data_IF_268286319088
#
_entry.id   IF_268286319088
#
_cell.length_a   1.000
_cell.length_b   1.000
_cell.length_c   1.000
_cell.angle_alpha   90.00
_cell.angle_beta   90.00
_cell.angle_gamma   90.00
#
_symmetry.space_group_name_H-M   'P 1'
#
loop_
_entity.id
_entity.type
_entity.pdbx_description
1 polymer ?
#
# COMPACT_ATOMS: atom_id res chain seq x y z
N UNK A 1 -0.91 -12.35 29.19
CA UNK A 1 -0.46 -11.93 28.39
C UNK A 1 -0.66 -12.47 26.98
N UNK A 2 -0.48 -12.08 26.47
CA UNK A 2 -0.66 -13.12 24.56
C UNK A 2 0.89 -13.98 24.09
N UNK A 3 1.83 -13.83 24.78
CA UNK A 3 2.60 -14.16 24.72
C UNK A 3 3.46 -15.22 26.17
N UNK A 4 2.65 -16.22 26.44
CA UNK A 4 3.04 -17.30 27.67
C UNK A 4 4.92 -17.20 27.88
N UNK A 5 5.59 -17.54 26.57
CA UNK A 5 7.18 -17.36 27.42
C UNK A 5 7.67 -16.09 27.57
N UNK A 6 6.77 -15.44 27.40
CA UNK A 6 7.34 -13.68 27.69
C UNK A 6 8.08 -13.41 26.77
N UNK A 7 9.07 -12.31 26.72
CA UNK A 7 9.73 -11.30 25.35
C UNK A 7 9.42 -10.10 25.65
N UNK A 8 10.38 -9.15 24.80
CA UNK A 8 10.38 -7.68 25.11
C UNK A 8 9.70 -7.47 23.47
N UNK A 9 8.90 -6.64 23.78
CA UNK A 9 8.55 -5.96 22.20
C UNK A 9 9.04 -4.71 21.92
N UNK A 10 9.25 -3.79 20.73
CA UNK A 10 10.12 -3.35 19.82
C UNK A 10 9.03 -1.86 20.42
N UNK A 11 9.22 -0.53 20.80
CA UNK A 11 8.07 0.50 21.31
C UNK A 11 8.55 1.37 20.64
N UNK A 12 8.46 1.92 19.63
CA UNK A 12 8.60 3.95 19.44
C UNK A 12 7.44 3.97 18.24
N UNK A 13 7.08 5.62 18.18
CA UNK A 13 6.10 6.32 17.23
C UNK A 13 7.48 6.06 16.04
N UNK A 14 6.67 5.90 14.59
CA UNK A 14 7.40 6.79 13.79
C UNK A 14 7.38 8.00 13.88
N UNK A 15 7.68 9.43 12.72
CA UNK A 15 8.21 10.15 13.09
C UNK A 15 6.96 10.62 11.51
N UNK A 16 6.43 11.92 11.53
CA UNK A 16 5.84 12.54 10.65
C UNK A 16 6.77 13.03 9.54
N UNK A 17 5.60 12.70 7.97
CA UNK A 17 7.01 13.37 7.03
C UNK A 17 7.57 12.44 6.08
N UNK A 18 7.43 10.87 6.89
CA UNK A 18 8.40 10.06 5.41
C UNK A 18 7.59 9.69 4.52
N UNK A 19 7.41 10.04 3.59
CA UNK A 19 6.90 9.55 2.28
C UNK A 19 6.87 7.98 1.35
N UNK A 20 5.98 7.68 1.24
CA UNK A 20 6.39 6.42 0.19
C UNK A 20 5.48 5.70 -0.22
N UNK A 21 5.79 4.79 -0.92
CA UNK A 21 4.36 3.92 -0.85
C UNK A 21 4.41 2.71 0.09
N UNK A 22 2.52 2.78 -0.12
CA UNK A 22 2.06 1.88 1.24
C UNK A 22 1.26 0.91 0.24
N UNK A 23 1.93 -0.58 0.47
CA UNK A 23 0.82 -1.25 0.07
C UNK A 23 0.43 -3.04 0.24
N UNK A 24 0.02 -3.62 -0.37
CA UNK A 24 -0.29 -5.39 0.10
C UNK A 24 -0.52 -6.04 -1.40
N UNK A 25 0.73 -6.97 -1.38
CA UNK A 25 0.72 -8.14 -2.38
C UNK A 25 -0.68 -9.30 -1.99
N UNK A 26 -1.37 -9.07 -2.74
CA UNK A 26 -2.19 -10.53 -2.41
C UNK A 26 -1.82 -11.59 -3.86
N UNK A 27 -2.29 -13.02 -3.58
CA UNK A 27 -2.46 -13.73 -4.81
C UNK A 27 -4.48 -14.22 -5.01
N UNK A 28 -4.39 -14.49 -6.20
CA UNK A 28 -5.72 -15.63 -6.99
C UNK A 28 -5.22 -16.50 -7.26
N UNK A 29 -5.72 -17.62 -6.38
CA UNK A 29 -5.53 -18.94 -6.94
C UNK A 29 -6.87 -19.22 -8.91
N UNK A 30 -7.68 -18.44 -8.46
CA UNK A 30 -8.83 -18.59 -9.60
C UNK A 30 -7.74 -17.65 -10.94
N UNK A 31 -7.23 -16.84 -11.29
CA UNK A 31 -6.52 -16.46 -11.92
C UNK A 31 -5.23 -16.66 -12.08
N UNK A 32 -4.70 -17.62 -11.42
CA UNK A 32 -3.14 -17.90 -10.83
C UNK A 32 -2.48 -16.38 -11.00
N UNK A 33 -2.89 -15.83 -10.05
CA UNK A 33 -1.74 -14.64 -10.53
C UNK A 33 -1.96 -14.06 -9.15
N UNK A 34 -0.69 -13.31 -8.90
CA UNK A 34 -0.23 -12.23 -8.06
C UNK A 34 -0.77 -10.25 -8.36
N UNK A 35 -1.59 -9.80 -7.11
CA UNK A 35 -1.99 -8.31 -7.40
C UNK A 35 -1.36 -7.74 -6.06
N UNK A 36 -1.31 -6.42 -6.53
CA UNK A 36 -1.26 -5.39 -5.88
C UNK A 36 -1.60 -3.95 -5.74
N UNK A 37 -2.69 -4.05 -3.90
CA UNK A 37 -2.98 -2.74 -3.87
C UNK A 37 -1.98 -1.84 -3.13
N UNK A 38 -1.93 -0.51 -3.42
CA UNK A 38 -0.77 -0.30 -3.30
C UNK A 38 -1.38 1.66 -3.20
N UNK A 39 -1.31 2.95 -2.53
CA UNK A 39 -1.06 4.12 -2.75
C UNK A 39 -0.19 4.78 -1.86
N UNK A 40 0.39 5.65 -2.93
CA UNK A 40 1.57 6.83 -1.95
C UNK A 40 0.89 7.40 -0.66
N UNK A 41 1.68 7.22 0.26
CA UNK A 41 1.29 7.71 1.42
C UNK A 41 2.00 8.17 2.07
N UNK A 42 1.75 8.83 3.15
CA UNK A 42 2.84 9.68 3.90
C UNK A 42 2.36 9.33 5.77
N UNK A 43 3.51 9.48 6.38
CA UNK A 43 3.06 9.48 7.42
C UNK A 43 3.26 10.49 8.26
N UNK A 44 2.20 10.62 9.33
CA UNK A 44 1.66 11.72 10.44
C UNK A 44 2.30 11.89 11.39
N UNK A 45 2.22 12.87 11.87
CA UNK A 45 2.41 13.14 13.62
C UNK A 45 1.07 13.49 13.95
N UNK A 46 0.71 13.09 15.26
CA UNK A 46 -0.33 13.55 16.14
C UNK A 46 -0.38 14.47 16.83
N UNK A 47 -0.84 15.09 17.36
CA UNK A 47 -1.03 15.85 18.27
C UNK A 47 -0.57 14.85 19.68
N UNK A 48 0.02 15.55 20.82
CA UNK A 48 0.59 14.43 21.78
C UNK A 48 -0.27 13.85 22.84
N UNK A 49 -1.72 14.82 23.29
CA UNK A 49 -2.87 14.59 24.14
C UNK A 49 -3.78 13.14 22.99
N UNK A 50 -3.79 13.21 21.50
CA UNK A 50 -4.56 12.35 20.60
C UNK A 50 -3.63 11.71 20.52
N UNK A 51 -2.74 11.42 20.40
CA UNK A 51 -1.48 10.50 20.14
C UNK A 51 -1.62 9.47 21.41
N UNK A 52 -1.79 10.18 22.78
CA UNK A 52 -1.56 8.95 23.67
C UNK A 52 -2.81 8.41 23.80
N UNK A 53 -3.93 9.36 23.73
CA UNK A 53 -5.45 8.56 23.42
C UNK A 53 -5.54 7.38 22.68
N UNK A 54 -4.83 7.91 21.29
CA UNK A 54 -5.16 6.90 20.61
C UNK A 54 -4.16 5.46 20.76
N UNK A 55 -2.83 5.49 21.44
CA UNK A 55 -2.00 5.03 21.72
C UNK A 55 -3.06 3.61 22.55
N UNK A 56 -3.33 4.69 23.59
CA UNK A 56 -4.09 3.81 24.95
C UNK A 56 -5.40 2.72 24.45
N UNK A 57 -5.80 3.16 22.84
CA UNK A 57 -7.04 2.46 22.53
C UNK A 57 -6.49 0.78 22.15
N UNK A 58 -5.40 1.18 21.85
CA UNK A 58 -4.65 -0.58 21.03
C UNK A 58 -2.86 -1.03 21.95
N UNK A 59 -2.48 -1.69 21.54
CA UNK A 59 -1.59 -2.27 22.22
C UNK A 59 -0.17 -1.22 22.29
N UNK A 60 -0.05 -1.06 23.33
CA UNK A 60 0.45 0.81 23.99
C UNK A 60 2.26 -0.02 23.80
N UNK A 61 2.45 -1.09 23.89
CA UNK A 61 3.78 -1.56 23.97
C UNK A 61 4.55 -2.02 22.72
N UNK A 62 3.41 -2.00 21.53
CA UNK A 62 3.83 -2.39 19.88
C UNK A 62 4.39 -0.99 19.63
N UNK A 63 4.55 -0.96 18.11
CA UNK A 63 5.21 0.17 17.99
C UNK A 63 4.16 0.85 16.77
N UNK A 64 3.96 2.27 17.13
CA UNK A 64 3.04 2.91 16.18
C UNK A 64 3.82 3.90 15.11
N UNK A 65 2.83 3.45 14.19
CA UNK A 65 2.93 4.13 13.16
C UNK A 65 1.55 4.90 12.17
N UNK A 66 1.42 6.07 12.22
CA UNK A 66 0.55 6.97 11.39
C UNK A 66 0.70 7.05 10.33
N UNK A 67 -0.30 6.45 9.73
CA UNK A 67 -0.22 6.42 7.86
C UNK A 67 -1.34 6.78 6.81
N UNK A 68 -1.48 8.05 6.49
CA UNK A 68 -2.27 8.73 5.35
C UNK A 68 -1.99 8.29 3.98
N UNK A 69 -2.98 7.49 3.05
CA UNK A 69 -2.81 7.45 2.02
C UNK A 69 -3.32 8.95 1.05
N UNK A 70 -2.68 9.13 -0.38
CA UNK A 70 -2.86 9.67 -0.95
C UNK A 70 -4.26 10.29 -1.47
N UNK A 71 -4.81 9.06 -2.07
CA UNK A 71 -5.79 9.29 -2.98
C UNK A 71 -7.06 8.17 -2.03
N UNK A 72 -6.84 7.18 -1.45
CA UNK A 72 -7.39 6.21 -1.04
C UNK A 72 -8.61 7.15 0.11
N UNK A 73 -9.95 7.15 0.16
CA UNK A 73 -10.66 7.33 1.22
C UNK A 73 -10.33 6.37 2.37
N UNK A 74 -10.33 6.68 3.69
CA UNK A 74 -10.75 5.24 4.59
C UNK A 74 -11.60 4.10 4.20
N UNK A 75 -12.55 4.27 4.02
CA UNK A 75 -13.53 3.27 3.04
C UNK A 75 -12.83 2.84 2.20
N UNK A 76 -12.43 2.85 1.59
CA UNK A 76 -11.55 2.27 -0.02
C UNK A 76 -10.67 1.88 0.64
N UNK A 77 -9.62 2.21 1.87
CA UNK A 77 -8.54 1.62 2.38
C UNK A 77 -9.12 0.61 3.09
N UNK A 78 -9.51 0.62 4.02
CA UNK A 78 -10.46 -0.45 4.77
C UNK A 78 -10.97 -1.11 4.47
N UNK A 79 -11.95 -1.51 3.09
CA UNK A 79 -12.54 -2.28 2.56
C UNK A 79 -12.00 -3.03 1.86
N UNK A 80 -11.05 -2.85 0.66
CA UNK A 80 -10.51 -3.37 -0.29
C UNK A 80 -8.66 -3.69 0.43
N UNK A 81 -8.39 -3.55 1.26
CA UNK A 81 -7.39 -4.08 1.68
C UNK A 81 -7.60 -5.57 1.91
N UNK A 82 -6.42 -6.35 0.91
CA UNK A 82 -6.80 -7.25 1.17
C UNK A 82 -6.35 -8.38 2.24
N UNK A 83 -5.86 -7.64 2.84
CA UNK A 83 -5.31 -8.47 4.42
C UNK A 83 -5.37 -7.55 5.67
N UNK A 84 -4.81 -8.18 6.54
CA UNK A 84 -4.88 -7.05 8.04
C UNK A 84 -3.61 -7.16 7.96
N UNK A 85 -2.69 -6.97 6.90
CA UNK A 85 -1.53 -6.19 6.78
C UNK A 85 -0.75 -5.37 5.86
N UNK A 86 0.05 -4.54 5.78
CA UNK A 86 0.26 -3.71 4.58
C UNK A 86 2.34 -3.18 4.86
N UNK A 87 2.82 -2.81 3.95
CA UNK A 87 3.84 -2.68 3.92
C UNK A 87 4.05 -1.35 3.07
N UNK A 88 4.99 -0.12 4.15
CA UNK A 88 5.02 1.32 3.46
C UNK A 88 6.86 0.66 3.11
N UNK A 89 7.00 1.44 1.81
CA UNK A 89 8.65 1.52 1.62
C UNK A 89 8.72 2.65 1.60
N UNK A 90 9.75 3.55 2.27
CA UNK A 90 10.46 4.82 2.19
C UNK A 90 10.88 5.32 0.85
N UNK A 91 10.55 6.18 0.08
CA UNK A 91 11.05 6.73 -1.20
C UNK A 91 10.92 5.68 -2.37
N UNK A 92 9.87 5.24 -2.39
CA UNK A 92 10.07 4.63 -3.44
C UNK A 92 8.97 4.96 -4.31
N UNK A 93 9.08 5.35 -5.88
CA UNK A 93 8.51 5.72 -6.87
C UNK A 93 7.69 5.47 -7.20
N UNK A 94 6.38 5.88 -7.60
CA UNK A 94 5.32 4.99 -8.41
C UNK A 94 5.75 4.47 -9.92
N UNK A 95 6.60 5.37 -10.60
CA UNK A 95 6.87 4.68 -11.70
C UNK A 95 7.62 3.52 -11.69
N UNK A 96 8.72 3.84 -10.54
CA UNK A 96 9.94 2.41 -10.33
C UNK A 96 8.65 1.03 -9.99
N UNK A 97 7.78 1.47 -9.11
CA UNK A 97 6.73 0.39 -8.60
C UNK A 97 6.25 -0.52 -9.73
N UNK A 98 5.71 0.58 -10.55
CA UNK A 98 4.73 0.27 -11.88
C UNK A 98 5.68 -0.85 -12.78
N UNK A 99 6.94 -0.15 -12.96
CA UNK A 99 8.04 -0.78 -13.86
C UNK A 99 8.14 -2.01 -13.44
N UNK A 100 8.74 -2.29 -11.81
CA UNK A 100 8.52 -4.15 -11.35
C UNK A 100 7.20 -4.75 -11.48
N UNK A 101 6.16 -3.81 -11.21
CA UNK A 101 4.89 -4.69 -11.96
C UNK A 101 4.63 -5.57 -12.79
N UNK A 102 5.08 -4.60 -13.68
CA UNK A 102 5.02 -4.98 -15.50
C UNK A 102 5.70 -5.65 -15.80
N UNK A 103 7.05 -5.72 -15.34
CA UNK A 103 7.71 -6.94 -15.40
C UNK A 103 7.65 -8.67 -14.76
N UNK A 104 6.75 -8.19 -13.88
CA UNK A 104 6.48 -9.47 -12.87
C UNK A 104 5.22 -9.87 -13.32
N UNK A 105 4.49 -9.38 -13.63
CA UNK A 105 3.29 -10.01 -14.13
C UNK A 105 1.91 -9.43 -12.83
N UNK A 106 2.21 -8.41 -12.12
CA UNK A 106 1.33 -8.03 -11.08
C UNK A 106 0.79 -7.53 -11.34
N UNK A 107 -0.56 -7.61 -11.18
CA UNK A 107 -1.70 -6.86 -11.60
C UNK A 107 -1.72 -5.73 -10.74
N UNK A 108 -2.47 -4.42 -11.14
CA UNK A 108 -2.62 -3.25 -10.35
C UNK A 108 -4.28 -3.67 -10.11
N UNK A 109 -4.49 -3.27 -8.19
CA UNK A 109 -5.42 -3.54 -7.56
C UNK A 109 -6.07 -2.58 -7.43
N UNK A 110 -5.45 -1.08 -7.40
CA UNK A 110 -5.89 0.10 -6.95
C UNK A 110 -6.96 0.68 -7.26
N UNK A 111 -8.13 0.98 -6.89
CA UNK A 111 -9.12 1.58 -7.53
C UNK A 111 -10.06 3.14 -7.11
N UNK A 112 -8.63 3.68 -6.57
CA UNK A 112 -8.94 4.64 -5.80
C UNK A 112 -10.05 5.50 -6.36
N UNK A 113 -11.35 6.06 -6.14
CA UNK A 113 -12.04 6.90 -6.95
C UNK A 113 -10.98 8.64 -7.36
N UNK A 114 -10.27 8.68 -5.90
CA UNK A 114 -9.20 10.09 -6.33
C UNK A 114 -8.02 10.02 -6.88
N UNK A 115 -7.66 9.11 -7.00
CA UNK A 115 -6.61 8.68 -7.87
C UNK A 115 -6.67 8.83 -9.92
N UNK A 116 -6.12 9.36 -10.83
CA UNK A 116 -5.93 9.44 -11.92
C UNK A 116 -5.32 7.99 -12.30
N UNK A 117 -6.11 7.67 -13.50
CA UNK A 117 -5.36 6.43 -13.93
C UNK A 117 -3.98 6.73 -14.68
N UNK A 118 -3.66 8.23 -14.64
CA UNK A 118 -1.85 8.53 -14.98
C UNK A 118 -1.71 9.59 -14.98
N UNK A 119 -1.05 10.22 -14.08
CA UNK A 119 -0.32 11.05 -13.68
C UNK A 119 0.92 11.46 -14.41
N UNK A 120 1.01 12.70 -15.03
CA UNK A 120 2.35 13.20 -16.04
C UNK A 120 3.46 13.19 -14.58
N UNK A 121 4.23 12.85 -15.23
CA UNK A 121 5.60 12.97 -14.28
C UNK A 121 5.64 12.27 -12.77
N UNK A 122 4.70 11.55 -12.73
CA UNK A 122 4.65 10.65 -11.18
C UNK A 122 4.82 9.37 -11.86
N UNK A 123 3.88 8.93 -13.05
CA UNK A 123 3.44 7.46 -13.42
C UNK A 123 4.61 7.55 -14.37
N UNK A 124 4.70 5.76 -14.75
CA UNK A 124 5.56 5.30 -15.87
C UNK A 124 4.22 5.32 -16.89
N UNK A 125 4.01 6.04 -18.39
CA UNK A 125 3.42 5.39 -18.91
C UNK A 125 3.51 4.36 -19.49
N UNK A 126 2.34 3.97 -19.65
CA UNK A 126 1.43 2.31 -20.06
C UNK A 126 2.56 2.15 -21.34
N UNK A 127 3.23 0.78 -21.03
CA UNK A 127 3.34 0.11 -22.93
C UNK A 127 2.45 0.50 -23.88
N UNK A 128 2.84 0.68 -25.19
CA UNK A 128 2.19 0.07 -26.16
C UNK A 128 1.81 -0.85 -26.31
N UNK A 129 1.79 -2.33 -26.08
CA UNK A 129 1.28 -3.58 -26.07
C UNK A 129 0.13 -3.89 -24.94
N UNK A 130 0.31 -2.74 -24.02
CA UNK A 130 -0.96 -2.80 -22.79
C UNK A 130 -2.08 -2.53 -23.15
N UNK A 131 -1.80 -0.93 -24.41
CA UNK A 131 -2.65 -0.25 -24.64
C UNK A 131 -3.46 -1.28 -26.05
N UNK A 132 -2.58 -2.21 -26.81
CA UNK A 132 -3.62 -2.43 -28.04
C UNK A 132 -3.93 -3.30 -27.20
N UNK A 133 -3.99 -4.32 -25.73
CA UNK A 133 -4.35 -5.36 -25.78
C UNK A 133 -5.78 -5.77 -24.66
N UNK A 134 -6.15 -3.80 -24.13
CA UNK A 134 -7.29 -3.64 -23.45
C UNK A 134 -6.83 -3.05 -21.86
N UNK A 135 -5.31 -3.06 -22.36
CA UNK A 135 -4.90 -2.25 -20.67
C UNK A 135 -3.89 -3.15 -19.86
N UNK A 136 -3.54 -2.61 -19.16
CA UNK A 136 -1.92 -3.81 -18.39
C UNK A 136 -2.71 -5.34 -17.65
N UNK A 137 -3.38 -4.34 -16.99
CA UNK A 137 -4.19 -5.86 -16.26
C UNK A 137 -4.61 -7.01 -17.33
N UNK A 138 -5.20 -6.70 -18.35
CA UNK A 138 -5.60 -7.60 -20.03
C UNK A 138 -4.31 -8.07 -20.18
N UNK A 139 -3.16 -7.58 -20.37
CA UNK A 139 -2.11 -7.93 -21.35
C UNK A 139 -1.38 -8.71 -20.37
N UNK A 140 -1.10 -8.56 -18.79
CA UNK A 140 -0.49 -10.03 -17.75
C UNK A 140 -1.35 -10.94 -17.29
N UNK A 141 -2.49 -10.89 -17.75
CA UNK A 141 -3.41 -12.30 -18.01
C UNK A 141 -3.31 -13.03 -18.71
N UNK A 142 -3.31 -12.31 -20.10
CA UNK A 142 -3.18 -12.96 -21.44
C UNK A 142 -1.94 -13.38 -21.76
N UNK A 143 -0.50 -13.03 -21.05
CA UNK A 143 0.87 -13.52 -21.11
C UNK A 143 0.81 -14.28 -19.65
N UNK A 144 -0.12 -15.34 -19.47
CA UNK A 144 -0.35 -16.38 -18.52
C UNK A 144 -0.45 -17.99 -19.11
#
# INVERSE_FOLDING_TARGET
>A
GYFPGGGNSVTFVSPGGIEGIAGRLTYSSQQNAFALLWDEAQTLELPAKLEEAVRGTSDYNWPHTWVCPKYASMVEYKQYAPANHLHMTWGLKPAVLQYWMDMAGVLDLSPWAARPAYIEGTDRPQPLLHLINGGGNATKLLGR
#
